data_IF_322543764424
#
_entry.id   IF_322543764424
#
_cell.length_a   1.000
_cell.length_b   1.000
_cell.length_c   1.000
_cell.angle_alpha   90.00
_cell.angle_beta   90.00
_cell.angle_gamma   90.00
#
_symmetry.space_group_name_H-M   'P 1'
#
loop_
_entity.id
_entity.type
_entity.pdbx_description
1 polymer ?
#
# COMPACT_ATOMS: atom_id res chain seq x y z
N UNK A 1 34.90 -12.55 23.27
CA UNK A 1 35.14 -11.98 21.26
C UNK A 1 33.87 -11.47 21.10
N UNK A 2 34.16 -9.65 20.74
CA UNK A 2 32.57 -9.30 20.54
C UNK A 2 32.68 -9.73 19.35
N UNK A 3 31.18 -9.86 18.75
CA UNK A 3 30.54 -10.44 17.34
C UNK A 3 30.60 -9.29 16.80
N UNK A 4 31.72 -9.53 15.13
CA UNK A 4 31.79 -8.37 14.45
C UNK A 4 29.82 -7.71 13.96
N UNK A 5 29.85 -6.61 14.09
CA UNK A 5 28.60 -6.04 13.55
C UNK A 5 27.68 -6.39 12.51
N UNK A 6 28.48 -6.60 11.55
CA UNK A 6 27.87 -7.77 11.00
C UNK A 6 27.50 -9.27 10.87
N UNK A 7 27.97 -9.51 12.04
CA UNK A 7 27.62 -10.76 12.50
C UNK A 7 26.58 -10.96 13.31
N UNK A 8 26.52 -9.64 14.20
CA UNK A 8 25.25 -9.59 15.06
C UNK A 8 24.02 -8.77 14.62
N UNK A 9 24.05 -8.52 13.47
CA UNK A 9 23.07 -8.27 12.35
C UNK A 9 22.34 -9.49 11.63
N UNK A 10 23.35 -10.27 11.13
CA UNK A 10 23.09 -11.37 10.81
C UNK A 10 22.00 -12.55 11.88
N UNK A 11 22.45 -12.87 12.53
CA UNK A 11 21.86 -13.27 14.07
C UNK A 11 20.48 -12.24 14.53
N UNK A 12 21.03 -11.39 14.39
CA UNK A 12 19.05 -10.93 15.14
C UNK A 12 18.30 -10.43 13.88
N UNK A 13 18.25 -10.75 12.52
CA UNK A 13 17.72 -11.18 11.43
C UNK A 13 17.09 -12.66 11.46
N UNK A 14 17.69 -13.52 11.78
CA UNK A 14 17.23 -15.07 12.04
C UNK A 14 16.54 -14.94 13.23
N UNK A 15 16.60 -14.52 14.15
CA UNK A 15 15.25 -13.76 15.48
C UNK A 15 14.05 -13.48 15.02
N UNK A 16 14.45 -12.00 14.54
CA UNK A 16 13.01 -11.77 13.97
C UNK A 16 12.50 -12.46 13.46
N UNK A 17 13.19 -13.06 12.25
CA UNK A 17 11.89 -14.23 11.24
C UNK A 17 11.54 -15.54 12.15
N UNK A 18 12.34 -15.73 13.02
CA UNK A 18 11.57 -16.83 13.89
C UNK A 18 10.83 -16.35 14.92
N UNK A 19 10.57 -15.58 15.17
CA UNK A 19 9.45 -14.82 15.90
C UNK A 19 7.98 -13.98 15.08
N UNK A 20 8.52 -13.82 14.18
CA UNK A 20 7.61 -13.32 13.34
C UNK A 20 7.11 -14.46 12.14
N UNK A 21 7.54 -15.90 12.39
CA UNK A 21 6.47 -16.97 12.00
C UNK A 21 6.06 -17.25 13.25
N UNK A 22 6.31 -17.59 14.55
CA UNK A 22 5.41 -17.87 15.84
C UNK A 22 4.55 -16.48 15.66
N UNK A 23 4.46 -15.05 15.53
CA UNK A 23 3.38 -14.60 15.71
C UNK A 23 2.09 -15.21 14.91
N UNK A 24 2.64 -15.20 13.33
CA UNK A 24 2.03 -15.36 12.35
C UNK A 24 1.24 -16.33 12.37
N UNK A 25 1.44 -17.67 13.30
CA UNK A 25 1.20 -18.93 13.49
C UNK A 25 -0.36 -18.25 14.58
N UNK A 26 0.28 -17.82 15.64
CA UNK A 26 -0.73 -17.34 16.39
C UNK A 26 -1.87 -16.13 16.02
N UNK A 27 -2.03 -16.03 14.40
CA UNK A 27 -2.57 -15.10 13.90
C UNK A 27 -2.53 -13.56 14.15
N UNK A 28 -1.23 -13.44 15.10
CA UNK A 28 -0.85 -11.72 15.03
C UNK A 28 0.07 -11.59 14.07
N UNK A 29 -0.53 -11.19 12.39
CA UNK A 29 0.15 -10.86 11.69
C UNK A 29 0.43 -9.59 11.68
N UNK A 30 -0.65 -8.66 12.34
CA UNK A 30 -0.01 -7.32 12.30
C UNK A 30 1.64 -6.77 13.33
N UNK A 31 1.09 -7.33 14.14
CA UNK A 31 3.02 -7.80 15.53
C UNK A 31 3.84 -7.83 15.01
N UNK A 32 3.90 -8.88 13.82
CA UNK A 32 4.67 -9.28 12.63
C UNK A 32 5.46 -8.50 11.63
N UNK A 33 4.54 -7.51 11.14
CA UNK A 33 4.73 -6.70 10.62
C UNK A 33 5.19 -5.18 11.16
N UNK A 34 4.76 -4.82 12.21
CA UNK A 34 5.41 -3.93 13.16
C UNK A 34 7.15 -4.39 13.59
N UNK A 35 7.29 -5.61 13.77
CA UNK A 35 9.04 -6.17 13.97
C UNK A 35 9.60 -5.87 12.69
N UNK A 36 9.20 -6.45 11.71
CA UNK A 36 9.92 -5.71 10.43
C UNK A 36 9.90 -4.17 10.34
N UNK A 37 9.12 -3.63 10.67
CA UNK A 37 8.82 -1.99 10.41
C UNK A 37 9.91 -1.61 11.45
N UNK A 38 10.04 -1.67 12.62
CA UNK A 38 11.23 -1.75 13.50
C UNK A 38 12.78 -1.89 13.16
N UNK A 39 13.01 -3.28 12.78
CA UNK A 39 14.10 -4.26 12.77
C UNK A 39 14.64 -3.77 11.12
N UNK A 40 14.01 -3.62 10.35
CA UNK A 40 14.22 -3.90 8.87
C UNK A 40 13.56 -4.94 8.05
N UNK A 41 12.94 -5.11 6.95
CA UNK A 41 12.94 -6.80 5.94
C UNK A 41 13.76 -6.18 5.37
N UNK A 42 14.92 -7.35 5.33
CA UNK A 42 16.03 -7.76 4.66
C UNK A 42 15.36 -8.86 3.01
N UNK A 43 15.98 -8.42 1.94
CA UNK A 43 15.32 -8.86 0.67
C UNK A 43 15.88 -10.40 0.70
N UNK A 44 15.86 -11.77 1.49
CA UNK A 44 16.43 -13.05 1.52
C UNK A 44 15.82 -13.59 1.48
N UNK A 45 15.90 -14.21 0.28
CA UNK A 45 14.30 -15.74 -0.31
C UNK A 45 14.09 -16.36 0.46
N UNK A 46 14.75 -16.51 2.01
CA UNK A 46 14.48 -17.69 2.78
C UNK A 46 13.45 -16.96 3.52
N UNK A 47 12.78 -15.33 3.49
CA UNK A 47 12.20 -14.54 4.42
C UNK A 47 10.71 -14.82 3.64
N UNK A 48 11.13 -14.88 2.01
CA UNK A 48 9.86 -14.28 1.19
C UNK A 48 8.29 -15.15 1.74
N UNK A 49 8.50 -16.07 2.02
CA UNK A 49 7.22 -16.71 2.78
C UNK A 49 6.50 -16.12 3.73
N UNK A 50 7.20 -15.51 4.60
CA UNK A 50 6.81 -14.65 6.01
C UNK A 50 5.86 -13.20 5.34
N UNK A 51 6.87 -12.81 4.40
CA UNK A 51 6.59 -11.56 3.72
C UNK A 51 5.47 -11.54 3.09
N UNK A 52 4.90 -12.27 1.90
CA UNK A 52 4.07 -13.19 1.34
C UNK A 52 2.75 -13.31 2.43
N UNK A 53 3.07 -14.02 3.38
CA UNK A 53 2.06 -14.89 4.56
C UNK A 53 1.48 -13.15 5.28
N UNK A 54 2.46 -12.00 6.18
CA UNK A 54 2.03 -11.37 5.85
C UNK A 54 1.43 -10.12 5.40
N UNK A 55 1.63 -10.36 4.35
CA UNK A 55 0.62 -9.52 3.21
C UNK A 55 -0.89 -9.98 3.16
N UNK A 56 -0.41 -11.61 2.86
CA UNK A 56 -2.26 -12.25 2.47
C UNK A 56 -3.09 -11.93 3.89
N UNK A 57 -2.54 -12.06 5.07
CA UNK A 57 -3.40 -12.33 6.44
C UNK A 57 -3.55 -10.83 6.81
N UNK A 58 -2.75 -9.74 6.07
CA UNK A 58 -3.45 -8.36 6.10
C UNK A 58 -4.42 -8.39 5.54
N UNK A 59 -4.30 -8.43 4.09
CA UNK A 59 -5.31 -8.37 3.25
C UNK A 59 -6.69 -9.02 3.30
N UNK A 60 -6.90 -9.67 3.91
CA UNK A 60 -7.98 -10.68 4.45
C UNK A 60 -8.42 -10.34 5.62
N UNK A 61 -7.40 -9.58 6.44
CA UNK A 61 -8.22 -8.79 7.43
C UNK A 61 -9.53 -8.16 7.60
N UNK A 62 -10.78 -8.17 8.11
CA UNK A 62 -11.82 -7.44 8.37
C UNK A 62 -11.60 -6.25 9.35
N UNK A 63 -12.42 -5.49 9.15
CA UNK A 63 -11.90 -4.04 9.96
C UNK A 63 -10.77 -3.34 9.45
N UNK A 64 -10.24 -3.90 8.14
CA UNK A 64 -9.27 -2.42 8.03
C UNK A 64 -9.38 -1.67 6.65
N UNK A 65 -10.88 -1.58 6.87
CA UNK A 65 -11.25 -1.10 5.27
C UNK A 65 -11.69 0.36 5.85
N UNK A 66 -11.39 0.66 7.03
CA UNK A 66 -11.63 2.29 7.82
C UNK A 66 -10.45 3.15 7.47
N UNK A 67 -10.85 4.27 7.46
CA UNK A 67 -9.81 5.54 8.26
C UNK A 67 -8.71 5.03 9.01
N UNK A 68 -9.08 4.64 10.17
CA UNK A 68 -8.55 4.32 11.55
C UNK A 68 -6.90 3.09 11.04
N UNK A 69 -7.06 2.17 9.97
CA UNK A 69 -6.14 1.37 9.42
C UNK A 69 -5.14 1.92 8.91
N UNK A 70 -5.28 3.46 8.17
CA UNK A 70 -4.16 3.60 7.92
C UNK A 70 -2.73 3.50 8.27
N UNK A 71 -2.33 3.29 9.25
CA UNK A 71 -0.87 3.18 9.75
C UNK A 71 -0.37 1.63 9.78
N UNK A 72 -1.64 1.06 9.86
CA UNK A 72 -1.35 -1.29 9.21
C UNK A 72 -0.54 -1.32 8.18
N UNK A 73 -1.77 -0.25 6.93
CA UNK A 73 -1.92 0.02 5.44
C UNK A 73 -0.39 0.64 5.25
N UNK A 74 -0.14 1.74 5.55
CA UNK A 74 1.54 2.80 5.49
C UNK A 74 2.70 1.86 6.19
N UNK A 75 2.96 0.92 6.87
CA UNK A 75 3.62 0.18 7.39
C UNK A 75 3.85 -1.18 5.98
N UNK A 76 2.91 -1.69 6.16
CA UNK A 76 2.52 -2.53 5.22
C UNK A 76 3.34 -1.97 3.57
N UNK A 77 3.27 -1.08 2.93
CA UNK A 77 3.34 -0.34 2.21
C UNK A 77 5.35 0.20 2.46
N UNK A 78 5.52 0.23 3.53
CA UNK A 78 7.20 0.51 3.79
C UNK A 78 7.75 -0.08 3.44
N UNK A 79 7.48 -1.49 4.00
CA UNK A 79 7.64 -2.76 4.50
C UNK A 79 7.80 -3.25 2.76
N UNK A 80 6.97 -3.34 2.01
CA UNK A 80 7.05 -3.85 0.75
C UNK A 80 7.98 -2.80 -0.23
N UNK A 81 8.10 -1.93 0.14
CA UNK A 81 8.41 -0.80 -0.73
C UNK A 81 10.18 -0.67 -0.44
N UNK A 82 10.38 -1.34 0.72
CA UNK A 82 11.95 -1.42 1.36
C UNK A 82 12.41 -2.67 0.53
N UNK A 83 11.78 -3.65 0.03
CA UNK A 83 11.85 -4.71 -0.71
C UNK A 83 11.92 -4.80 -2.00
N UNK A 84 10.97 -4.13 -2.12
CA UNK A 84 11.15 -4.40 -3.71
C UNK A 84 12.38 -3.33 -4.00
N UNK A 85 12.67 -1.94 -3.10
CA UNK A 85 14.12 -1.47 -3.79
C UNK A 85 15.74 -2.12 -3.14
N UNK A 86 15.55 -3.12 -2.38
CA UNK A 86 16.72 -4.11 -2.42
C UNK A 86 16.74 -5.35 -3.51
N UNK A 87 15.77 -5.81 -4.11
CA UNK A 87 15.19 -6.55 -5.29
C UNK A 87 15.44 -5.91 -6.50
N UNK A 88 15.69 -4.56 -6.40
CA UNK A 88 15.62 -3.93 -7.89
C UNK A 88 17.44 -3.17 -7.76
N UNK A 89 17.77 -3.19 -6.88
CA UNK A 89 18.96 -3.04 -6.83
C UNK A 89 20.23 -4.44 -6.58
N UNK A 90 19.32 -5.20 -6.62
CA UNK A 90 20.24 -6.75 -6.82
C UNK A 90 20.22 -7.08 -8.32
N UNK A 91 21.59 -7.30 -9.05
CA UNK A 91 21.48 -7.67 -10.29
C UNK A 91 20.81 -9.12 -10.27
N UNK A 92 20.95 -9.67 -9.25
CA UNK A 92 21.07 -11.36 -9.28
C UNK A 92 19.57 -11.54 -8.73
N UNK A 93 18.52 -10.78 -8.45
CA UNK A 93 17.38 -10.80 -8.08
C UNK A 93 16.45 -11.33 -9.63
N UNK A 94 15.71 -12.74 -9.70
CA UNK A 94 14.64 -13.16 -10.83
C UNK A 94 13.83 -11.91 -11.05
N UNK A 95 13.53 -12.26 -12.10
CA UNK A 95 12.75 -10.91 -12.86
C UNK A 95 11.03 -11.48 -12.30
N UNK A 96 10.84 -12.29 -11.77
CA UNK A 96 9.73 -12.38 -11.66
C UNK A 96 9.53 -12.41 -9.75
N UNK A 97 10.27 -12.37 -9.12
CA UNK A 97 10.00 -12.27 -8.14
C UNK A 97 10.10 -10.90 -7.74
N UNK A 98 10.71 -9.80 -8.43
CA UNK A 98 10.46 -8.28 -8.59
C UNK A 98 9.56 -7.86 -8.56
N UNK A 99 8.61 -8.66 -9.89
CA UNK A 99 7.44 -8.36 -10.18
C UNK A 99 6.22 -8.73 -9.38
N UNK A 100 6.69 -9.66 -8.75
CA UNK A 100 5.66 -9.91 -7.62
C UNK A 100 5.64 -9.24 -6.49
N UNK A 101 6.45 -8.22 -6.42
CA UNK A 101 7.19 -7.46 -4.67
C UNK A 101 6.21 -6.23 -5.03
N UNK A 102 6.48 -6.08 -6.84
CA UNK A 102 6.17 -4.57 -7.04
C UNK A 102 4.57 -4.86 -7.01
N UNK A 103 3.94 -5.84 -7.64
CA UNK A 103 2.47 -6.03 -7.20
C UNK A 103 2.13 -6.01 -5.67
N UNK A 104 2.38 -6.22 -4.51
CA UNK A 104 2.58 -6.68 -3.26
C UNK A 104 2.76 -5.42 -2.69
N UNK A 105 3.55 -4.32 -3.57
CA UNK A 105 3.68 -3.06 -3.08
C UNK A 105 2.72 -2.27 -3.42
N UNK A 106 1.80 -2.75 -4.80
CA UNK A 106 1.35 -1.71 -5.57
C UNK A 106 -0.29 -1.82 -4.92
N UNK A 107 -0.62 -3.06 -4.30
CA UNK A 107 -1.72 -3.33 -3.44
C UNK A 107 -1.59 -2.64 -2.08
N UNK A 108 -0.38 -2.77 -1.41
CA UNK A 108 -0.35 -2.03 -0.14
C UNK A 108 -0.98 -0.88 -0.44
N UNK A 109 -0.06 0.07 -1.41
CA UNK A 109 -0.05 1.31 -1.61
C UNK A 109 -1.38 2.05 -1.88
N UNK A 110 -2.20 1.27 -2.14
CA UNK A 110 -3.62 1.50 -2.83
C UNK A 110 -4.85 1.57 -1.60
N UNK A 111 -4.53 0.45 -0.51
CA UNK A 111 -5.01 0.32 0.28
C UNK A 111 -4.46 1.60 1.14
N UNK A 112 -3.08 1.92 1.48
CA UNK A 112 -2.63 2.83 2.32
C UNK A 112 -3.52 4.68 1.80
N UNK A 113 -3.38 4.64 0.45
CA UNK A 113 -3.77 5.79 -0.14
C UNK A 113 -5.37 6.07 0.02
N UNK A 114 -6.22 4.96 -0.21
CA UNK A 114 -7.62 4.32 -0.03
C UNK A 114 -7.77 5.37 1.54
N UNK A 115 -7.31 4.48 2.22
CA UNK A 115 -7.45 4.67 4.06
C UNK A 115 -7.20 6.46 4.24
N UNK A 116 -6.00 6.88 3.91
CA UNK A 116 -5.63 8.44 3.97
C UNK A 116 -6.94 9.43 3.21
N UNK A 117 -7.19 9.29 2.15
CA UNK A 117 -8.04 10.14 1.23
C UNK A 117 -9.61 9.81 1.40
N UNK A 118 -9.68 8.92 2.09
CA UNK A 118 -11.05 8.71 3.25
C UNK A 118 -11.67 9.59 3.94
N UNK A 119 -10.60 10.65 4.29
CA UNK A 119 -10.17 11.36 5.53
C UNK A 119 -11.30 12.16 5.13
N UNK A 120 -10.81 12.68 3.74
CA UNK A 120 -11.21 13.75 3.08
C UNK A 120 -12.74 13.61 2.22
N UNK A 121 -14.00 13.90 2.35
CA UNK A 121 -14.87 13.99 1.79
C UNK A 121 -15.14 14.39 -0.01
N UNK A 122 -13.77 15.60 -0.18
CA UNK A 122 -13.53 16.04 -1.15
C UNK A 122 -12.82 14.72 -2.44
N UNK A 123 -12.02 13.66 -1.90
CA UNK A 123 -11.33 12.68 -2.77
C UNK A 123 -12.20 11.38 -2.82
N UNK A 124 -13.48 11.32 -1.93
CA UNK A 124 -14.47 10.17 -2.10
C UNK A 124 -14.51 9.91 -3.28
N UNK A 125 -14.16 10.49 -4.53
CA UNK A 125 -14.15 9.43 -5.94
C UNK A 125 -12.69 8.74 -6.05
N UNK A 126 -11.70 9.31 -5.61
CA UNK A 126 -10.66 8.77 -5.36
C UNK A 126 -10.31 7.28 -4.70
N UNK A 127 -11.19 7.31 -3.34
CA UNK A 127 -11.09 6.19 -3.03
C UNK A 127 -11.91 4.84 -3.51
N UNK A 128 -12.90 5.60 -4.26
CA UNK A 128 -13.70 4.44 -5.29
C UNK A 128 -12.48 4.23 -6.18
N UNK A 129 -12.21 4.91 -7.18
CA UNK A 129 -11.29 4.65 -7.95
C UNK A 129 -10.47 3.82 -7.47
N UNK A 130 -9.56 3.71 -6.17
CA UNK A 130 -8.46 2.90 -5.63
C UNK A 130 -8.98 1.27 -5.37
N UNK A 131 -10.23 1.47 -4.68
CA UNK A 131 -11.07 0.12 -4.47
C UNK A 131 -11.50 -0.63 -5.94
N UNK A 132 -11.46 -0.04 -7.08
CA UNK A 132 -12.19 0.01 -8.21
C UNK A 132 -10.60 -0.83 -8.62
N UNK A 133 -9.68 -0.56 -8.61
CA UNK A 133 -8.24 -0.91 -9.29
C UNK A 133 -7.82 -1.63 -8.31
N UNK A 134 -8.39 -2.05 -7.33
CA UNK A 134 -7.71 -3.59 -6.29
C UNK A 134 -8.52 -4.39 -6.92
N UNK A 135 -9.36 -4.53 -7.83
CA UNK A 135 -10.42 -6.10 -8.48
C UNK A 135 -9.57 -6.51 -9.57
N UNK A 136 -8.42 -5.85 -9.83
CA UNK A 136 -7.32 -6.29 -10.34
C UNK A 136 -6.48 -7.12 -9.81
N UNK A 137 -6.47 -7.33 -8.51
CA UNK A 137 -5.79 -7.88 -7.68
C UNK A 137 -6.34 -9.11 -6.65
N UNK A 138 -7.39 -9.28 -7.28
CA UNK A 138 -7.76 -10.77 -6.54
C UNK A 138 -7.56 -11.83 -6.62
N UNK A 139 -6.81 -11.99 -7.40
CA UNK A 139 -5.62 -13.44 -7.23
C UNK A 139 -4.84 -13.30 -5.90
N UNK A 140 -5.18 -12.22 -5.43
CA UNK A 140 -4.33 -11.91 -3.99
C UNK A 140 -5.03 -11.64 -2.89
N UNK A 141 -5.82 -10.72 -3.54
CA UNK A 141 -6.73 -10.15 -2.13
C UNK A 141 -8.04 -11.01 -1.99
N UNK A 142 -8.80 -11.15 -1.49
CA UNK A 142 -10.01 -11.88 -1.50
C UNK A 142 -11.03 -11.26 -2.13
N UNK A 143 -12.00 -11.68 -3.35
CA UNK A 143 -12.47 -11.67 -4.27
C UNK A 143 -13.64 -11.01 -3.57
N UNK A 144 -14.35 -11.77 -2.62
CA UNK A 144 -15.83 -11.08 -1.90
C UNK A 144 -15.48 -9.72 -1.02
N UNK A 145 -14.06 -9.29 -0.53
CA UNK A 145 -13.55 -8.25 -0.07
C UNK A 145 -13.89 -7.54 -0.52
N UNK A 146 -12.72 -7.24 -1.82
CA UNK A 146 -12.75 -6.83 -3.18
C UNK A 146 -13.67 -6.03 -3.91
N UNK A 147 -14.45 -6.75 -4.28
CA UNK A 147 -15.87 -6.45 -4.36
C UNK A 147 -16.99 -5.75 -3.70
N UNK A 148 -17.12 -6.15 -2.73
CA UNK A 148 -17.81 -5.64 -1.42
C UNK A 148 -17.14 -4.09 -1.18
N UNK A 149 -15.94 -3.78 -1.26
CA UNK A 149 -15.43 -2.73 -0.71
C UNK A 149 -15.59 -1.49 -2.04
N UNK A 150 -15.42 -2.22 -3.05
CA UNK A 150 -15.75 -1.07 -4.33
C UNK A 150 -16.94 -1.10 -4.71
N UNK A 151 -18.05 -2.18 -4.52
CA UNK A 151 -19.78 -1.75 -4.67
C UNK A 151 -19.80 -0.81 -3.46
N UNK A 152 -19.75 -1.01 -2.56
CA UNK A 152 -20.03 0.29 -1.47
C UNK A 152 -19.36 1.70 -1.15
N UNK A 153 -18.16 1.53 -1.87
CA UNK A 153 -17.68 2.66 -2.96
C UNK A 153 -17.70 3.85 -3.61
N UNK A 154 -18.26 2.63 -5.01
CA UNK A 154 -18.88 3.52 -5.92
C UNK A 154 -20.47 3.96 -5.94
N UNK A 155 -21.09 2.75 -4.71
CA UNK A 155 -22.71 3.35 -4.66
C UNK A 155 -22.39 4.93 -3.95
N UNK A 156 -21.70 4.98 -2.79
CA UNK A 156 -21.19 6.01 -1.81
C UNK A 156 -21.11 7.83 -2.77
N UNK A 157 -20.56 7.21 -4.23
CA UNK A 157 -19.95 8.63 -5.05
C UNK A 157 -21.26 8.47 -6.04
N UNK A 158 -22.09 7.84 -5.83
CA UNK A 158 -23.24 7.64 -7.29
C UNK A 158 -23.09 7.14 -8.26
N UNK A 159 -21.73 6.24 -8.54
CA UNK A 159 -21.41 5.13 -9.62
C UNK A 159 -22.42 4.03 -9.58
N UNK A 160 -23.70 4.43 -9.81
CA UNK A 160 -24.89 2.86 -9.29
C UNK A 160 -24.62 1.50 -10.12
N UNK A 161 -24.05 2.15 -11.31
CA UNK A 161 -24.00 0.65 -12.66
C UNK A 161 -22.90 0.44 -12.13
N UNK A 162 -21.61 0.75 -11.83
CA UNK A 162 -20.18 -0.04 -11.70
C UNK A 162 -20.98 -0.35 -10.09
N UNK A 163 -21.25 0.24 -9.11
CA UNK A 163 -21.51 -0.37 -7.64
C UNK A 163 -22.99 -1.66 -8.01
N UNK A 164 -23.54 -1.78 -8.92
CA UNK A 164 -24.55 -2.93 -9.24
C UNK A 164 -23.62 -3.95 -9.78
N UNK A 165 -23.01 -4.13 -10.70
CA UNK A 165 -22.01 -5.01 -11.60
C UNK A 165 -21.56 -5.66 -10.36
N UNK A 166 -20.53 -4.47 -9.46
CA UNK A 166 -19.55 -5.61 -8.16
C UNK A 166 -20.26 -5.94 -7.58
N UNK A 167 -21.46 -5.63 -7.19
CA UNK A 167 -22.54 -6.11 -5.88
C UNK A 167 -22.97 -7.33 -6.61
N UNK A 168 -23.54 -7.22 -7.62
CA UNK A 168 -23.84 -8.29 -8.13
C UNK A 168 -23.23 -9.01 -8.15
N UNK A 169 -21.79 -9.27 -9.07
CA UNK A 169 -21.07 -10.54 -8.48
C UNK A 169 -20.30 -10.97 -7.41
N UNK A 170 -20.52 -9.93 -6.51
CA UNK A 170 -20.17 -10.27 -4.45
C UNK A 170 -21.07 -11.34 -4.60
N UNK A 171 -22.47 -11.35 -4.48
CA UNK A 171 -23.94 -12.07 -4.00
C UNK A 171 -23.33 -13.48 -5.20
N UNK A 172 -22.65 -13.69 -6.49
CA UNK A 172 -22.24 -14.91 -6.89
C UNK A 172 -20.99 -15.56 -5.99
N UNK A 173 -19.99 -14.64 -5.95
CA UNK A 173 -19.10 -15.36 -5.25
C UNK A 173 -19.34 -15.32 -4.01
N UNK A 174 -20.08 -14.71 -3.32
CA UNK A 174 -20.71 -15.51 -2.00
C UNK A 174 -21.02 -16.91 -2.04
N UNK A 175 -22.23 -17.13 -2.93
CA UNK A 175 -22.89 -18.39 -3.21
C UNK A 175 -21.68 -19.40 -3.95
N UNK A 176 -21.13 -19.24 -4.77
CA UNK A 176 -19.40 -20.00 -4.61
C UNK A 176 -18.92 -20.11 -3.46
N UNK A 177 -18.82 -19.58 -2.59
CA UNK A 177 -18.15 -19.62 -1.32
C UNK A 177 -18.71 -20.73 -0.74
N UNK A 178 -20.27 -20.78 -0.56
CA UNK A 178 -21.04 -21.64 0.42
C UNK A 178 -21.26 -23.17 -0.74
N UNK A 179 -20.71 -23.02 -1.99
CA UNK A 179 -21.31 -24.49 -2.74
C UNK A 179 -19.55 -24.83 -2.42
N UNK A 180 -18.63 -24.17 -2.38
CA UNK A 180 -17.00 -24.41 -2.54
C UNK A 180 -16.66 -24.87 -3.88
N UNK A 181 -17.75 -24.44 -4.85
CA UNK A 181 -16.83 -24.14 -6.28
C UNK A 181 -17.23 -22.99 -7.10
N UNK A 182 -15.90 -22.88 -8.39
CA UNK A 182 -16.16 -20.98 -8.75
C UNK A 182 -17.10 -21.67 -10.06
N UNK A 183 -17.52 -22.82 -10.62
CA UNK A 183 -18.38 -23.65 -11.59
C UNK A 183 -19.31 -22.76 -11.75
N UNK A 184 -20.32 -22.17 -11.35
CA UNK A 184 -21.40 -21.75 -10.88
C UNK A 184 -21.23 -19.76 -11.26
N UNK A 185 -20.32 -19.73 -11.28
CA UNK A 185 -19.74 -17.89 -11.60
C UNK A 185 -19.82 -17.93 -12.83
N UNK A 186 -20.68 -16.85 -13.17
CA UNK A 186 -20.90 -15.86 -14.46
C UNK A 186 -19.71 -14.49 -14.38
N UNK A 187 -19.09 -14.51 -15.76
CA UNK A 187 -18.33 -13.94 -15.81
C UNK A 187 -18.40 -13.13 -17.04
N UNK A 188 -19.71 -12.74 -17.43
CA UNK A 188 -20.04 -12.54 -19.17
C UNK A 188 -19.54 -11.01 -18.55
N UNK A 189 -19.85 -10.22 -17.53
CA UNK A 189 -20.07 -8.78 -17.53
C UNK A 189 -18.75 -8.46 -17.26
N UNK A 190 -17.18 -9.36 -16.96
CA UNK A 190 -15.89 -9.55 -16.89
C UNK A 190 -15.17 -9.76 -18.35
N UNK A 191 -15.04 -9.73 -19.14
CA UNK A 191 -15.12 -10.39 -20.70
C UNK A 191 -13.95 -9.66 -21.30
N UNK A 192 -14.23 -8.38 -21.32
CA UNK A 192 -13.33 -7.16 -21.80
C UNK A 192 -12.27 -6.64 -21.12
N UNK A 193 -12.34 -6.18 -19.70
CA UNK A 193 -11.81 -6.57 -18.46
C UNK A 193 -10.50 -6.92 -18.46
N UNK A 194 -9.94 -6.33 -17.58
CA UNK A 194 -8.66 -6.65 -17.24
C UNK A 194 -8.49 -7.79 -15.37
N UNK A 195 -9.72 -7.51 -15.09
CA UNK A 195 -10.64 -8.46 -13.60
C UNK A 195 -9.95 -9.92 -13.81
N UNK A 196 -9.17 -10.59 -12.60
CA UNK A 196 -8.91 -11.48 -12.97
C UNK A 196 -10.60 -12.74 -12.72
N UNK A 197 -10.59 -13.61 -13.77
CA UNK A 197 -11.64 -14.50 -13.28
C UNK A 197 -11.11 -15.73 -12.61
N UNK A 198 -9.68 -16.30 -12.92
CA UNK A 198 -9.03 -17.46 -11.90
C UNK A 198 -9.30 -16.50 -10.59
N UNK A 199 -9.80 -16.87 -9.47
CA UNK A 199 -9.48 -16.27 -7.98
C UNK A 199 -9.26 -17.37 -7.08
N UNK A 200 -8.40 -17.51 -5.91
CA UNK A 200 -8.71 -18.20 -5.38
C UNK A 200 -9.97 -18.04 -4.14
N UNK A 201 -10.99 -18.76 -4.43
CA UNK A 201 -11.96 -19.33 -3.48
C UNK A 201 -11.40 -18.93 -1.77
N UNK A 202 -12.24 -18.01 -1.01
CA UNK A 202 -12.01 -17.88 0.65
C UNK A 202 -12.57 -18.84 1.63
N UNK A 203 -12.06 -19.72 2.71
CA UNK A 203 -12.62 -20.83 3.50
C UNK A 203 -13.84 -20.12 4.01
N UNK A 204 -14.00 -18.65 4.32
CA UNK A 204 -14.81 -18.32 4.68
C UNK A 204 -15.64 -16.68 4.25
N UNK A 205 -16.53 -16.46 3.96
CA UNK A 205 -17.22 -15.01 3.83
C UNK A 205 -16.57 -13.80 4.56
N UNK A 206 -16.01 -12.99 3.53
CA UNK A 206 -15.57 -11.72 4.67
C UNK A 206 -16.79 -10.86 5.25
N UNK A 207 -18.29 -10.71 4.31
CA UNK A 207 -19.36 -10.30 4.95
C UNK A 207 -20.45 -11.22 5.86
N UNK A 208 -20.35 -10.09 7.07
CA UNK A 208 -21.04 -10.96 8.24
C UNK A 208 -22.60 -11.35 7.70
N UNK A 209 -23.46 -12.20 7.88
CA UNK A 209 -24.69 -12.42 7.46
C UNK A 209 -25.73 -11.13 7.46
N UNK A 210 -25.79 -10.20 8.10
CA UNK A 210 -26.36 -8.96 8.11
C UNK A 210 -25.64 -8.23 7.27
N UNK A 211 -24.47 -7.82 6.80
CA UNK A 211 -23.95 -6.51 6.05
C UNK A 211 -24.13 -7.55 4.15
N UNK A 212 -24.43 -9.14 4.42
CA UNK A 212 -24.53 -9.77 2.98
C UNK A 212 -25.92 -9.40 2.96
N UNK A 213 -27.30 -9.89 3.74
CA UNK A 213 -28.29 -9.34 3.65
C UNK A 213 -28.59 -7.65 2.98
N UNK A 214 -28.03 -6.57 3.83
CA UNK A 214 -28.15 -5.42 3.29
C UNK A 214 -27.73 -5.35 1.88
N UNK A 215 -26.64 -5.95 1.18
CA UNK A 215 -26.37 -6.28 -0.20
C UNK A 215 -27.64 -6.91 -1.39
N UNK A 216 -27.90 -8.23 -0.75
CA UNK A 216 -29.24 -8.45 -1.79
C UNK A 216 -30.46 -7.85 -1.54
N UNK A 217 -30.77 -7.39 -0.54
CA UNK A 217 -31.88 -6.20 -0.51
C UNK A 217 -31.25 -4.23 -1.64
N UNK A 218 -30.46 -4.24 -1.31
CA UNK A 218 -29.83 -3.39 -2.25
C UNK A 218 -30.06 -3.71 -3.86
N UNK A 219 -28.99 -4.92 -4.00
CA UNK A 219 -29.42 -5.61 -5.56
C UNK A 219 -30.85 -5.93 -6.06
N UNK A 220 -31.71 -6.12 -5.23
CA UNK A 220 -33.63 -6.07 -5.43
C UNK A 220 -33.49 -5.10 -5.73
N UNK A 221 -33.42 -4.09 -5.00
CA UNK A 221 -34.43 -2.86 -4.99
C UNK A 221 -33.59 -1.87 -6.27
N UNK A 222 -32.36 -2.27 -6.66
CA UNK A 222 -31.84 -1.74 -8.08
C UNK A 222 -32.21 -2.31 -9.13
N UNK A 223 -32.61 -3.57 -9.05
CA UNK A 223 -33.56 -4.68 -10.36
C UNK A 223 -34.17 -4.47 -10.45
N UNK A 224 -35.13 -3.83 -10.00
CA UNK A 224 -36.59 -3.44 -10.17
C UNK A 224 -36.65 -1.94 -10.64
N UNK A 225 -35.81 -1.25 -10.53
CA UNK A 225 -35.56 -0.07 -10.87
C UNK A 225 -34.82 0.19 -12.08
N UNK A 226 -35.94 0.40 -13.11
CA UNK A 226 -34.91 0.11 -14.81
C UNK A 226 -34.62 1.29 -14.77
N UNK A 227 -34.26 2.35 -14.27
CA UNK A 227 -33.20 3.29 -14.56
C UNK A 227 -31.64 3.25 -14.14
N UNK A 228 -31.48 1.91 -13.76
CA UNK A 228 -30.35 1.92 -13.82
C UNK A 228 -29.47 0.95 -15.05
N UNK A 229 -28.24 1.19 -15.29
CA UNK A 229 -27.91 1.11 -16.59
C UNK A 229 -26.96 -0.38 -16.11
N UNK A 230 -26.96 -1.31 -16.29
CA UNK A 230 -25.97 -2.53 -15.82
C UNK A 230 -24.73 -2.88 -16.63
N UNK A 231 -24.33 -2.26 -17.00
CA UNK A 231 -23.39 -2.31 -18.10
C UNK A 231 -21.37 -1.41 -17.36
N UNK A 232 -20.85 -1.59 -17.46
CA UNK A 232 -19.32 -1.01 -17.01
C UNK A 232 -18.85 0.12 -18.09
N UNK A 233 -19.07 1.13 -16.85
CA UNK A 233 -18.76 2.31 -18.16
C UNK A 233 -17.13 2.56 -18.84
N UNK A 234 -17.06 2.97 -19.74
CA UNK A 234 -16.17 2.75 -20.93
C UNK A 234 -15.32 4.58 -20.86
N UNK A 235 -13.72 4.08 -21.33
CA UNK A 235 -13.56 5.45 -21.41
C UNK A 235 -13.18 5.71 -23.12
N UNK A 236 -12.29 6.93 -23.05
CA UNK A 236 -12.09 7.09 -24.73
C UNK A 236 -11.44 6.41 -25.69
N UNK A 237 -11.00 5.09 -25.36
CA UNK A 237 -10.43 3.75 -26.19
C UNK A 237 -11.65 2.97 -25.86
N UNK A 238 -12.73 2.98 -25.67
CA UNK A 238 -13.94 2.25 -25.99
C UNK A 238 -13.98 0.84 -24.83
N UNK A 239 -12.96 0.61 -24.27
CA UNK A 239 -12.87 -0.42 -23.21
C UNK A 239 -13.30 0.39 -21.95
N UNK A 240 -13.61 -1.06 -20.40
CA UNK A 240 -13.73 -0.40 -19.41
C UNK A 240 -13.00 0.80 -18.61
N UNK A 241 -13.09 1.34 -18.23
CA UNK A 241 -12.67 2.88 -17.83
C UNK A 241 -11.27 2.33 -16.91
N UNK A 242 -11.49 1.38 -16.01
CA UNK A 242 -10.52 0.88 -15.11
C UNK A 242 -9.67 0.10 -15.69
N UNK A 243 -9.68 -0.20 -17.08
CA UNK A 243 -8.61 -1.62 -17.35
C UNK A 243 -7.88 -0.62 -18.16
N UNK A 244 -6.79 -1.36 -17.55
CA UNK A 244 -5.35 -1.15 -17.68
C UNK A 244 -5.23 -1.58 -19.10
N UNK A 245 -5.60 -2.93 -19.44
CA UNK A 245 -5.09 -3.26 -20.92
C UNK A 245 -6.51 -3.21 -22.32
N UNK A 246 -5.78 -2.61 -23.06
CA UNK A 246 -7.19 -2.41 -24.15
C UNK A 246 -6.83 -3.60 -24.82
N UNK A 247 -7.82 -4.62 -24.59
CA UNK A 247 -8.67 -5.91 -25.06
C UNK A 247 -8.37 -5.88 -26.77
N UNK A 248 -8.57 -4.68 -27.39
CA UNK A 248 -9.14 -4.66 -28.95
C UNK A 248 -7.48 -4.53 -29.33
N UNK A 249 -6.52 -4.34 -28.73
CA UNK A 249 -5.26 -4.02 -30.01
C UNK A 249 -4.12 -4.62 -28.58
N UNK A 250 -4.69 -5.21 -27.46
CA UNK A 250 -3.39 -5.42 -26.36
C UNK A 250 -2.67 -4.30 -25.73
N UNK A 251 -2.35 -3.11 -26.42
CA UNK A 251 -2.13 -2.01 -25.42
C UNK A 251 -2.15 -1.99 -23.87
N UNK A 252 -1.22 -2.35 -23.14
CA UNK A 252 -1.06 -1.88 -22.04
C UNK A 252 -0.67 -0.47 -21.48
N UNK A 253 -1.53 0.59 -20.32
CA UNK A 253 -1.68 1.37 -19.87
C UNK A 253 -0.78 1.10 -18.64
N UNK A 254 -0.06 2.43 -17.99
CA UNK A 254 0.40 2.19 -16.42
C UNK A 254 -0.30 2.71 -15.57
N UNK A 255 -0.43 1.85 -14.57
CA UNK A 255 -1.41 2.29 -13.36
C UNK A 255 -0.94 3.36 -12.86
N UNK A 256 -2.26 4.50 -13.10
CA UNK A 256 -1.94 6.12 -12.03
C UNK A 256 -1.27 5.58 -10.94
N UNK A 257 -0.37 6.00 -10.29
CA UNK A 257 0.07 5.43 -8.77
C UNK A 257 -0.97 5.97 -7.89
N UNK A 258 -1.92 7.16 -7.73
CA UNK A 258 -2.66 7.75 -6.73
C UNK A 258 -4.09 6.70 -6.64
N UNK A 259 -4.48 6.50 -8.37
CA UNK A 259 -5.64 6.09 -8.11
C UNK A 259 -5.98 4.55 -8.46
N UNK A 260 -4.68 4.08 -9.14
CA UNK A 260 -4.58 2.96 -10.00
C UNK A 260 -5.23 2.71 -11.23
N UNK A 261 -5.78 3.40 -11.79
CA UNK A 261 -6.82 3.73 -13.20
C UNK A 261 -5.80 4.02 -13.81
N UNK A 262 -6.31 3.86 -15.73
CA UNK A 262 -5.06 3.91 -16.53
C UNK A 262 -4.51 5.50 -16.74
N UNK A 263 -3.52 5.37 -17.29
CA UNK A 263 -2.71 6.46 -17.52
C UNK A 263 -2.82 6.60 -18.71
N UNK A 264 -3.54 7.95 -19.84
CA UNK A 264 -4.04 7.42 -21.02
C UNK A 264 -3.32 9.20 -21.52
N UNK A 265 -3.78 9.80 -20.98
CA UNK A 265 -3.08 11.31 -21.52
C UNK A 265 -2.81 12.70 -20.48
N UNK A 266 -1.99 13.47 -20.37
CA UNK A 266 -1.32 14.50 -19.27
C UNK A 266 -1.00 13.66 -18.11
N UNK A 267 -0.05 12.64 -18.63
CA UNK A 267 0.67 11.82 -17.41
C UNK A 267 1.41 13.17 -16.49
N UNK A 268 2.12 13.15 -15.35
CA UNK A 268 2.65 13.83 -14.70
C UNK A 268 4.05 12.90 -14.69
N UNK A 269 5.03 14.09 -14.90
CA UNK A 269 6.42 14.09 -14.83
C UNK A 269 7.19 13.18 -13.90
N UNK A 270 7.47 11.80 -13.59
CA UNK A 270 8.09 11.23 -12.57
C UNK A 270 9.47 10.43 -13.56
N UNK A 271 10.44 10.80 -13.00
CA UNK A 271 11.54 9.92 -13.35
C UNK A 271 12.14 8.52 -13.34
N UNK A 272 11.15 7.92 -12.97
CA UNK A 272 11.09 6.67 -12.16
C UNK A 272 10.20 6.15 -13.64
N UNK A 273 10.90 5.25 -14.14
CA UNK A 273 10.05 4.28 -15.26
C UNK A 273 9.12 3.36 -15.18
N UNK A 274 8.27 3.40 -15.84
CA UNK A 274 7.39 2.37 -15.46
C UNK A 274 5.97 3.43 -14.03
N UNK A 275 5.93 4.01 -13.84
CA UNK A 275 5.34 4.89 -13.32
C UNK A 275 4.77 5.65 -13.54
N UNK A 276 3.60 6.33 -13.43
CA UNK A 276 2.81 7.11 -13.88
C UNK A 276 1.65 7.53 -12.55
N UNK A 277 1.12 8.89 -12.88
CA UNK A 277 0.15 9.50 -12.69
C UNK A 277 -1.09 10.41 -13.28
N UNK A 278 -1.69 10.28 -13.42
CA UNK A 278 -2.96 10.88 -14.09
C UNK A 278 -2.89 12.45 -13.75
N UNK A 279 -2.30 13.57 -13.60
CA UNK A 279 -1.89 15.05 -13.62
C UNK A 279 -3.37 15.93 -12.81
N UNK A 280 -4.52 15.30 -13.33
CA UNK A 280 -6.13 15.69 -12.54
C UNK A 280 -5.94 15.44 -10.77
N UNK A 281 -5.89 13.69 -10.79
CA UNK A 281 -5.82 13.21 -9.82
C UNK A 281 -4.82 13.24 -9.20
N UNK A 282 -3.42 13.78 -9.17
CA UNK A 282 -2.80 14.22 -8.53
C UNK A 282 -3.26 16.15 -8.04
N UNK A 283 -3.07 16.48 -8.83
CA UNK A 283 -3.26 18.32 -8.50
C UNK A 283 -4.52 18.31 -7.28
N UNK A 284 -5.68 17.11 -7.29
CA UNK A 284 -6.34 17.20 -6.62
C UNK A 284 -6.05 16.89 -5.24
N UNK A 285 -4.88 15.42 -5.29
CA UNK A 285 -3.89 14.94 -3.84
C UNK A 285 -3.59 15.69 -3.39
N UNK A 286 -2.96 16.83 -4.11
CA UNK A 286 -1.70 17.87 -3.94
C UNK A 286 -2.48 18.99 -3.11
N UNK A 287 -3.76 19.74 -3.91
CA UNK A 287 -4.60 20.68 -3.07
C UNK A 287 -5.19 20.40 -2.14
N UNK A 288 -5.73 18.96 -1.55
CA UNK A 288 -5.67 17.84 -0.54
C UNK A 288 -4.90 18.60 0.50
N UNK A 289 -3.55 17.94 0.41
CA UNK A 289 -2.37 17.74 1.19
C UNK A 289 -2.25 19.10 1.78
N UNK A 290 -2.56 20.45 0.98
CA UNK A 290 -2.35 21.81 1.68
C UNK A 290 -3.79 22.35 2.11
N UNK A 291 -4.31 21.95 1.73
CA UNK A 291 -6.09 22.46 2.75
C UNK A 291 -6.24 21.64 4.27
N UNK A 292 -6.40 19.99 3.57
CA UNK A 292 -5.93 19.64 5.11
C UNK A 292 -5.17 19.07 5.57
N UNK A 293 -5.56 19.32 7.02
CA UNK A 293 -4.28 19.14 7.76
C UNK A 293 -4.17 17.66 8.23
N UNK A 294 -4.89 16.62 7.09
CA UNK A 294 -4.43 15.38 7.73
C UNK A 294 -2.61 14.68 7.33
N UNK A 295 -2.42 14.42 8.70
CA UNK A 295 -1.02 14.07 8.08
C UNK A 295 -0.62 12.43 7.54
N UNK A 296 -2.14 11.54 6.94
CA UNK A 296 -2.04 10.53 6.34
C UNK A 296 -2.19 10.86 4.99
N UNK A 297 -2.46 12.05 4.49
CA UNK A 297 -2.63 12.71 2.83
C UNK A 297 -1.25 12.96 2.76
N UNK A 298 -0.69 13.62 3.46
CA UNK A 298 0.79 14.77 3.39
C UNK A 298 1.81 13.05 3.23
N UNK A 299 1.88 12.18 3.83
CA UNK A 299 2.61 11.00 3.79
C UNK A 299 2.28 10.34 2.76
N UNK A 300 1.51 10.02 2.04
CA UNK A 300 0.87 9.25 0.99
C UNK A 300 1.36 10.57 -0.33
N UNK A 301 1.17 11.75 0.00
CA UNK A 301 1.69 12.59 -1.00
C UNK A 301 3.56 12.50 -1.09
N UNK A 302 3.94 12.45 0.07
CA UNK A 302 5.31 12.22 0.20
C UNK A 302 6.14 11.01 -0.75
N UNK A 303 5.47 9.79 -0.08
CA UNK A 303 5.89 8.67 -0.68
C UNK A 303 5.45 8.36 -2.07
N UNK A 304 4.42 9.04 -2.53
CA UNK A 304 4.29 8.75 -3.83
C UNK A 304 5.19 10.04 -5.12
N UNK A 305 5.75 11.21 -4.34
CA UNK A 305 7.02 11.94 -4.92
C UNK A 305 8.15 11.21 -4.83
N UNK A 306 8.48 10.42 -3.43
CA UNK A 306 9.51 9.09 -3.06
C UNK A 306 9.67 8.11 -4.32
N UNK A 307 8.69 7.45 -4.80
CA UNK A 307 8.83 6.49 -5.38
C UNK A 307 8.98 6.79 -7.08
N UNK A 308 8.09 7.49 -7.41
CA UNK A 308 7.87 8.46 -8.31
C UNK A 308 8.95 9.31 -8.93
N UNK A 309 10.05 9.29 -8.23
CA UNK A 309 11.10 10.41 -8.24
C UNK A 309 10.87 11.46 -8.77
N UNK A 310 9.86 12.33 -8.34
CA UNK A 310 9.24 13.66 -9.22
C UNK A 310 10.41 14.47 -9.51
N UNK A 311 10.45 15.35 -10.23
CA UNK A 311 11.57 16.71 -10.70
C UNK A 311 11.45 17.61 -9.85
N UNK A 312 12.57 18.31 -9.43
CA UNK A 312 12.84 18.99 -8.68
C UNK A 312 11.89 20.60 -8.52
N UNK A 313 11.43 20.88 -9.76
CA UNK A 313 10.32 22.30 -9.81
C UNK A 313 9.17 21.49 -9.04
N UNK A 314 8.49 20.67 -9.13
CA UNK A 314 7.28 20.13 -8.54
C UNK A 314 7.46 19.85 -6.91
N UNK A 315 9.15 19.49 -6.76
CA UNK A 315 9.34 19.33 -5.48
C UNK A 315 9.25 20.46 -4.51
N UNK A 316 9.78 21.86 -5.18
CA UNK A 316 9.77 22.50 -4.77
C UNK A 316 8.54 23.30 -4.36
N UNK A 317 7.47 23.29 -5.10
CA UNK A 317 6.25 23.77 -4.80
C UNK A 317 5.50 23.20 -3.70
N UNK A 318 6.17 21.63 -3.57
CA UNK A 318 5.70 20.64 -2.32
C UNK A 318 6.34 21.54 -0.45
N UNK A 319 7.52 22.23 -0.86
CA UNK A 319 8.23 22.86 0.11
C UNK A 319 8.04 24.47 0.52
N UNK A 320 7.19 25.27 -0.60
CA UNK A 320 6.02 26.45 0.03
C UNK A 320 5.90 26.75 0.68
N UNK A 321 6.16 26.12 2.19
CA UNK A 321 6.32 26.08 3.72
C UNK A 321 7.38 25.69 4.03
N UNK A 322 8.56 27.13 4.09
CA UNK A 322 10.11 26.10 5.08
C UNK A 322 10.21 24.91 5.65
N UNK A 323 10.91 24.64 4.17
CA UNK A 323 11.72 23.12 4.49
C UNK A 323 12.71 23.34 5.27
N UNK A 324 12.45 23.38 6.86
CA UNK A 324 13.93 23.19 7.41
C UNK A 324 14.36 21.69 7.28
N UNK A 325 15.11 21.49 6.31
CA UNK A 325 16.31 20.49 5.99
C UNK A 325 16.76 20.35 7.10
N UNK A 326 16.21 19.19 7.71
CA UNK A 326 17.09 19.19 8.76
C UNK A 326 18.70 17.57 8.13
N UNK A 327 19.68 18.68 8.70
CA UNK A 327 21.45 17.60 8.78
C UNK A 327 20.82 16.60 10.14
N UNK A 328 21.18 15.70 9.98
CA UNK A 328 21.74 14.62 10.97
C UNK A 328 23.32 14.45 11.46
N UNK A 329 23.81 15.42 12.39
CA UNK A 329 25.15 15.42 12.32
C UNK A 329 25.37 14.33 13.64
N UNK A 330 26.19 13.66 13.45
CA UNK A 330 26.52 12.62 14.42
C UNK A 330 28.03 12.60 14.48
N UNK A 331 28.43 13.30 15.51
CA UNK A 331 29.71 13.50 16.60
C UNK A 331 30.19 12.62 17.02
N UNK A 332 31.25 11.93 16.54
CA UNK A 332 32.00 10.77 17.10
C UNK A 332 33.20 11.50 18.25
N UNK A 333 33.62 11.50 19.12
CA UNK A 333 33.98 12.42 19.78
C UNK A 333 35.34 11.11 20.89
N UNK A 334 36.40 10.30 20.34
CA UNK A 334 37.44 9.75 21.19
C UNK A 334 38.26 10.23 21.99
N UNK A 335 37.60 10.06 23.51
CA UNK A 335 38.35 10.98 24.79
C UNK A 335 39.31 9.89 25.29
N UNK A 336 40.47 10.20 25.26
CA UNK A 336 41.33 8.95 25.67
C UNK A 336 41.61 9.41 27.37
N UNK A 337 41.56 9.15 28.26
CA UNK A 337 41.96 8.95 29.79
C UNK A 337 42.66 8.11 30.40
N UNK A 338 44.07 8.14 30.64
CA UNK A 338 44.72 7.01 30.95
C UNK A 338 43.88 6.29 31.84
N UNK A 339 43.84 4.63 31.65
CA UNK A 339 43.10 3.77 31.85
C UNK A 339 41.82 3.34 30.73
N UNK A 340 41.45 4.00 29.99
CA UNK A 340 40.37 3.75 28.90
C UNK A 340 39.71 4.15 28.34
N UNK A 341 39.57 3.52 26.80
CA UNK A 341 39.14 4.59 26.01
C UNK A 341 37.54 4.74 26.01
N UNK A 342 37.10 6.17 26.53
CA UNK A 342 35.53 5.95 26.25
C UNK A 342 35.24 7.06 24.82
N UNK A 343 34.05 6.19 24.06
CA UNK A 343 33.49 6.80 22.93
C UNK A 343 32.02 7.41 23.32
N UNK A 344 31.97 8.57 22.94
CA UNK A 344 30.61 9.69 23.17
C UNK A 344 30.43 10.02 21.64
N UNK A 345 29.04 9.05 21.25
CA UNK A 345 28.33 9.87 20.35
C UNK A 345 27.23 10.04 20.97
N UNK A 346 27.36 12.01 20.13
CA UNK A 346 26.25 12.62 20.00
C UNK A 346 25.63 12.74 19.03
N UNK A 347 24.47 12.54 18.72
CA UNK A 347 23.35 12.88 17.49
C UNK A 347 22.39 13.48 18.14
N UNK A 348 22.81 14.86 17.31
CA UNK A 348 21.77 16.21 17.02
C UNK A 348 21.12 16.17 16.13
N UNK A 349 19.98 16.95 16.01
CA UNK A 349 19.38 17.20 14.58
C UNK A 349 19.68 18.89 14.49
N UNK A 350 20.20 19.29 13.46
CA UNK A 350 20.33 20.55 13.39
C UNK A 350 19.43 21.07 11.97
N UNK A 351 18.45 22.21 12.17
CA UNK A 351 18.05 22.58 10.60
C UNK A 351 19.24 23.72 10.02
N UNK A 352 18.33 23.58 8.75
CA UNK A 352 19.47 24.78 7.53
C UNK A 352 20.40 25.56 8.09
N UNK A 353 19.78 26.93 8.74
CA UNK A 353 19.92 27.92 10.14
C UNK A 353 21.60 27.67 11.24
N UNK A 354 21.62 25.94 11.37
CA UNK A 354 22.52 25.78 12.34
C UNK A 354 22.07 26.11 14.02
N UNK A 355 21.02 26.09 13.78
CA UNK A 355 20.23 26.44 15.23
C UNK A 355 19.60 24.76 15.65
N UNK A 356 20.16 24.41 16.68
CA UNK A 356 19.69 22.90 17.13
C UNK A 356 18.44 23.27 17.40
N UNK A 357 17.37 22.31 17.27
CA UNK A 357 16.38 21.54 17.67
C UNK A 357 15.91 21.00 18.55
N UNK A 358 15.76 20.95 19.42
CA UNK A 358 16.41 19.43 20.60
C UNK A 358 15.79 18.80 20.78
N UNK A 359 16.48 17.60 20.85
CA UNK A 359 17.10 16.59 21.87
C UNK A 359 18.29 15.59 21.65
N UNK A 360 19.23 16.16 22.67
CA UNK A 360 21.03 15.34 21.89
C UNK A 360 20.89 13.95 22.82
N UNK A 361 20.75 12.77 22.10
CA UNK A 361 21.04 11.43 23.01
C UNK A 361 22.27 11.28 22.99
N UNK A 362 23.10 11.72 24.09
CA UNK A 362 24.72 11.06 24.68
C UNK A 362 24.89 9.80 24.75
N UNK A 363 25.18 9.08 24.09
CA UNK A 363 25.31 7.07 24.46
C UNK A 363 26.76 7.51 24.92
N UNK A 364 27.43 6.97 25.87
CA UNK A 364 28.47 6.67 26.53
C UNK A 364 28.79 5.14 26.43
N UNK A 365 29.88 5.13 25.38
CA UNK A 365 30.50 3.47 25.94
C UNK A 365 31.54 3.66 26.19
N UNK A 366 31.32 2.55 27.51
CA UNK A 366 32.55 2.58 27.94
C UNK A 366 32.65 0.99 28.09
N UNK A 367 33.84 0.12 28.24
CA UNK A 367 34.46 -1.16 27.74
C UNK A 367 32.75 -1.86 28.30
N UNK A 368 32.32 -2.41 27.81
CA UNK A 368 31.68 -3.37 27.94
C UNK A 368 30.11 -3.54 27.76
N UNK A 369 29.63 -2.30 28.64
CA UNK A 369 28.24 -2.40 28.92
C UNK A 369 27.75 -0.63 28.04
N UNK A 370 26.33 -0.84 27.25
CA UNK A 370 26.08 0.64 27.21
C UNK A 370 24.67 0.79 27.83
N UNK A 371 25.02 2.29 28.28
CA UNK A 371 23.96 3.06 29.31
C UNK A 371 23.42 3.90 28.60
N UNK A 372 22.15 4.77 28.10
CA UNK A 372 20.88 5.85 27.68
C UNK A 372 20.34 6.29 28.87
N UNK A 373 21.14 7.43 28.80
CA UNK A 373 20.14 8.74 29.36
C UNK A 373 19.65 9.49 28.82
#
# INVERSE_FOLDING_TARGET
MPLSPAKGRKVLQKYVAIYAAHLINEGQSIQALELYTMYGAPASQQNFNIYKRILTDIVSMSGLNTTKAYKVWSSLRNMMYSLYLELSQNSDSNDSTRKEYHTYLLISHYYATRAAVQTDLSLNTMAAKLSVSLLRHTDIVPADKAFYEAGLLCKSVGWEAMAFVFTNHLLDIAEAIEDGTLDSLDHSDFQATDIPFEIPLPEHLFLSPGELEQQKEWVLEVSMNQNVEQVLPKDERGVYEASLVNYQNGQASVPCLITGYPVLKNQMPFNQPGIGANKEDWNKLFMASKVSHSPEIQDVLQFVCQWGQVTSDVSYSLHGGAAAAYVIVVVVAIVGKAGGRVVVVSCGVVDSSGDGVGHSVDVVVIGGGVWCS
#
